data_IF_419251292269
#
_entry.id   IF_419251292269
#
_cell.length_a   1.000
_cell.length_b   1.000
_cell.length_c   1.000
_cell.angle_alpha   90.00
_cell.angle_beta   90.00
_cell.angle_gamma   90.00
#
_symmetry.space_group_name_H-M   'P 1'
#
loop_
_entity.id
_entity.type
_entity.pdbx_description
1 polymer ?
#
# COMPACT_ATOMS: atom_id res chain seq x y z
N UNK A 1 16.37 13.50 7.12
CA UNK A 1 16.94 12.56 6.87
C UNK A 1 16.00 11.64 7.66
N UNK A 2 16.39 11.46 9.09
CA UNK A 2 15.49 10.42 10.21
C UNK A 2 13.85 10.37 9.85
N UNK A 3 13.20 11.57 9.92
CA UNK A 3 12.33 11.76 9.57
C UNK A 3 11.52 10.54 8.26
N UNK A 4 12.39 11.11 7.43
CA UNK A 4 12.50 10.75 5.99
C UNK A 4 11.74 9.00 5.65
N UNK A 5 12.77 8.58 6.41
CA UNK A 5 13.24 7.17 7.20
C UNK A 5 12.15 6.51 7.85
N UNK A 6 11.70 6.85 8.36
CA UNK A 6 10.95 6.62 9.49
C UNK A 6 9.06 6.75 8.70
N UNK A 7 9.13 7.87 8.01
CA UNK A 7 7.86 7.73 6.96
C UNK A 7 8.04 6.60 5.73
N UNK A 8 8.85 6.11 5.41
CA UNK A 8 9.27 5.10 4.16
C UNK A 8 9.12 4.06 5.31
N UNK A 9 9.86 3.68 6.41
CA UNK A 9 9.56 2.35 7.53
C UNK A 9 8.20 2.25 7.85
N UNK A 10 7.79 3.49 7.78
CA UNK A 10 6.17 2.68 8.33
C UNK A 10 5.39 2.38 7.15
N UNK A 11 5.18 3.25 5.41
CA UNK A 11 4.96 2.74 4.58
C UNK A 11 5.20 1.43 4.06
N UNK A 12 5.87 0.71 4.79
CA UNK A 12 6.78 -0.26 4.48
C UNK A 12 6.36 -1.47 4.90
N UNK A 13 6.29 -0.90 6.53
CA UNK A 13 5.47 -1.43 7.72
C UNK A 13 4.06 -2.12 7.23
N UNK A 14 3.77 -1.61 6.28
CA UNK A 14 1.99 -1.01 5.93
C UNK A 14 1.83 -2.02 4.58
N UNK A 15 2.83 -1.91 3.88
CA UNK A 15 2.80 -2.64 2.84
C UNK A 15 2.78 -4.13 2.66
N UNK A 16 3.50 -4.66 3.96
CA UNK A 16 3.70 -6.17 4.08
C UNK A 16 2.17 -6.64 4.31
N UNK A 17 1.44 -5.44 4.70
CA UNK A 17 0.20 -6.04 5.05
C UNK A 17 -0.75 -6.25 4.18
N UNK A 18 -1.30 -7.82 3.58
CA UNK A 18 -1.88 -8.11 2.12
C UNK A 18 -3.40 -8.66 2.68
N UNK A 19 -4.62 -8.68 1.63
CA UNK A 19 -5.81 -9.29 2.12
C UNK A 19 -5.68 -11.03 1.65
N UNK A 20 -5.27 -11.75 2.82
CA UNK A 20 -5.66 -13.35 2.22
C UNK A 20 -6.86 -13.15 2.05
N UNK A 21 -7.04 -14.04 0.85
CA UNK A 21 -8.31 -15.01 0.25
C UNK A 21 -9.05 -15.93 1.32
N UNK A 22 -8.37 -16.52 2.44
CA UNK A 22 -9.02 -17.41 3.02
C UNK A 22 -9.60 -16.53 4.14
N UNK A 23 -9.04 -14.88 4.34
CA UNK A 23 -9.51 -14.08 4.97
C UNK A 23 -10.85 -13.46 4.79
N UNK A 24 -11.11 -13.21 3.13
CA UNK A 24 -12.25 -12.46 2.99
C UNK A 24 -13.28 -12.77 3.63
N UNK A 25 -13.40 -13.80 4.05
CA UNK A 25 -14.92 -14.07 4.88
C UNK A 25 -14.96 -13.85 6.14
N UNK A 26 -13.94 -12.81 6.95
CA UNK A 26 -13.96 -12.39 7.86
C UNK A 26 -13.83 -10.98 7.90
N UNK A 27 -13.07 -10.61 6.76
CA UNK A 27 -12.47 -9.05 6.16
C UNK A 27 -13.70 -8.22 5.31
N UNK A 28 -14.46 -9.01 4.69
CA UNK A 28 -14.91 -8.40 3.63
C UNK A 28 -13.93 -8.17 2.32
N UNK A 29 -12.57 -8.12 2.72
CA UNK A 29 -11.42 -7.68 1.51
C UNK A 29 -11.54 -8.96 0.36
N UNK A 30 -11.17 -8.44 -0.83
CA UNK A 30 -10.89 -9.37 -1.80
C UNK A 30 -9.29 -9.58 -1.29
N UNK A 31 -9.17 -11.11 -1.76
CA UNK A 31 -8.05 -12.00 -1.84
C UNK A 31 -7.03 -11.16 -2.78
N UNK A 32 -5.66 -10.61 -2.39
CA UNK A 32 -5.08 -10.44 -3.58
C UNK A 32 -4.08 -11.56 -3.35
N UNK A 33 -3.02 -11.96 -4.72
CA UNK A 33 -2.25 -13.00 -5.04
C UNK A 33 -1.05 -12.14 -5.74
N UNK A 34 0.20 -11.57 -4.48
CA UNK A 34 1.40 -10.88 -6.10
C UNK A 34 2.00 -11.61 -6.26
N UNK A 35 2.84 -11.68 -7.46
CA UNK A 35 4.03 -12.45 -8.23
C UNK A 35 5.28 -11.19 -7.03
N UNK A 36 5.83 -12.68 -7.23
CA UNK A 36 7.30 -12.65 -6.66
C UNK A 36 8.11 -11.21 -7.39
N UNK A 37 7.96 -11.00 -8.87
CA UNK A 37 8.63 -9.65 -9.52
C UNK A 37 7.96 -8.29 -9.13
N UNK A 38 6.51 -8.65 -9.11
CA UNK A 38 5.99 -7.47 -8.66
C UNK A 38 6.22 -6.93 -7.46
N UNK A 39 6.45 -7.68 -6.65
CA UNK A 39 6.80 -7.50 -5.32
C UNK A 39 7.97 -7.09 -4.83
N UNK A 40 9.11 -7.25 -5.84
CA UNK A 40 10.39 -6.99 -5.89
C UNK A 40 10.40 -5.39 -6.53
N UNK A 41 9.58 -4.87 -7.30
CA UNK A 41 9.67 -3.97 -8.20
C UNK A 41 9.20 -2.54 -7.03
N UNK A 42 7.54 -3.65 -6.26
CA UNK A 42 6.90 -2.42 -5.63
C UNK A 42 7.83 -2.23 -4.49
N UNK A 43 8.61 -2.72 -3.58
CA UNK A 43 9.31 -2.71 -2.96
C UNK A 43 10.93 -1.57 -3.18
N UNK A 44 11.16 -1.92 -4.14
CA UNK A 44 12.06 -0.79 -4.79
C UNK A 44 11.99 0.10 -5.01
N UNK A 45 10.47 0.38 -5.25
CA UNK A 45 9.95 2.19 -5.85
C UNK A 45 9.92 2.81 -4.56
N UNK A 46 9.33 1.74 -3.69
CA UNK A 46 8.95 2.41 -2.59
C UNK A 46 10.37 3.47 -1.65
N UNK A 47 11.14 2.71 -1.89
CA UNK A 47 12.58 2.67 -1.16
C UNK A 47 13.22 3.56 -1.89
N UNK A 48 13.20 3.73 -3.50
CA UNK A 48 13.33 4.81 -4.22
C UNK A 48 12.75 5.98 -3.56
N UNK A 49 11.58 6.08 -3.48
CA UNK A 49 10.73 7.31 -2.72
C UNK A 49 10.02 8.05 -3.98
N UNK A 50 9.91 7.38 -4.70
CA UNK A 50 8.60 7.14 -6.21
C UNK A 50 7.25 7.60 -5.40
N UNK A 51 6.63 6.73 -4.15
CA UNK A 51 5.62 6.81 -3.97
C UNK A 51 5.74 7.70 -2.44
N UNK A 52 6.67 8.90 -1.87
CA UNK A 52 6.70 9.31 -0.83
C UNK A 52 5.52 9.97 -1.01
N UNK A 53 5.10 10.88 -1.96
CA UNK A 53 3.54 11.21 -1.41
C UNK A 53 2.32 11.10 -1.84
N UNK A 54 2.00 9.51 -1.43
CA UNK A 54 1.43 8.82 -1.44
C UNK A 54 1.37 8.54 0.44
N UNK A 55 0.08 8.78 0.88
CA UNK A 55 -0.22 8.98 2.21
C UNK A 55 -0.24 7.01 2.98
N UNK A 56 0.16 6.74 4.15
CA UNK A 56 0.62 6.07 4.55
C UNK A 56 -0.64 4.83 4.69
N UNK A 57 -1.98 5.43 4.73
CA UNK A 57 -3.26 4.16 4.56
C UNK A 57 -3.48 3.77 3.26
N UNK A 58 -2.70 4.08 2.66
CA UNK A 58 -2.67 3.60 1.05
C UNK A 58 -1.94 2.50 0.95
N UNK A 59 -0.87 2.47 1.66
CA UNK A 59 -0.31 1.01 1.84
C UNK A 59 -0.86 -0.17 2.68
N UNK A 60 -2.09 0.08 3.22
CA UNK A 60 -2.72 -1.11 4.03
C UNK A 60 -3.32 -1.70 3.40
N UNK A 61 -3.63 -3.10 3.88
CA UNK A 61 -3.90 -4.33 2.85
C UNK A 61 -4.36 -4.18 1.82
N UNK A 62 -3.60 -3.78 0.60
CA UNK A 62 -3.21 -3.71 -0.53
C UNK A 62 -2.05 -4.98 -1.16
N UNK A 63 -2.21 -5.47 -2.18
CA UNK A 63 -1.45 -6.44 -2.95
C UNK A 63 -0.41 -5.64 -3.23
N UNK A 64 -0.46 -5.03 -4.82
CA UNK A 64 0.67 -4.27 -5.08
C UNK A 64 0.57 -2.73 -5.24
N UNK A 65 1.82 -2.32 -5.85
CA UNK A 65 1.56 -0.47 -5.66
C UNK A 65 0.68 -0.21 -6.39
N UNK A 66 0.21 -0.75 -7.20
CA UNK A 66 -0.44 -0.11 -8.37
C UNK A 66 -1.98 -0.23 -7.36
N UNK A 67 -2.44 -1.25 -6.76
CA UNK A 67 -3.79 -1.31 -5.64
C UNK A 67 -3.10 -0.22 -4.65
N UNK A 68 -2.18 0.06 -4.32
CA UNK A 68 -1.69 1.12 -3.39
C UNK A 68 -2.31 2.25 -3.95
N UNK A 69 -1.59 3.13 -4.77
CA UNK A 69 -1.62 3.85 -6.10
C UNK A 69 -3.62 4.15 -6.20
N UNK A 70 -4.31 3.30 -6.24
CA UNK A 70 -5.28 3.36 -6.55
C UNK A 70 -6.19 3.63 -5.38
N UNK A 71 -5.93 2.77 -3.85
CA UNK A 71 -6.36 3.26 -2.69
C UNK A 71 -6.18 4.97 -2.43
N UNK A 72 -4.83 5.27 -3.02
CA UNK A 72 -4.81 6.71 -2.69
C UNK A 72 -5.79 7.52 -3.35
N UNK A 73 -6.01 7.28 -4.40
CA UNK A 73 -7.23 8.25 -5.36
C UNK A 73 -8.36 8.22 -4.56
N UNK A 74 -8.79 7.11 -4.18
CA UNK A 74 -10.65 6.64 -3.62
C UNK A 74 -10.34 7.85 -2.28
N UNK A 75 -9.00 7.61 -1.05
CA UNK A 75 -9.04 8.18 0.30
C UNK A 75 -8.99 9.83 -0.32
N UNK A 76 -8.22 10.32 -1.69
CA UNK A 76 -8.41 11.96 -1.67
C UNK A 76 -9.69 11.95 -2.50
N UNK A 77 -10.66 11.42 -3.22
CA UNK A 77 -11.47 11.62 -3.29
C UNK A 77 -12.98 12.05 -2.34
N UNK A 78 -12.68 10.78 -1.52
CA UNK A 78 -13.33 10.84 -0.27
C UNK A 78 -13.32 11.91 0.88
N UNK A 79 -12.18 12.33 0.81
CA UNK A 79 -11.82 13.78 1.50
C UNK A 79 -12.55 14.95 0.62
N UNK A 80 -12.35 14.94 -0.66
CA UNK A 80 -12.35 16.12 -1.63
C UNK A 80 -14.14 16.33 -1.51
N UNK A 81 -14.71 15.29 -1.20
CA UNK A 81 -16.51 15.30 -1.06
C UNK A 81 -17.09 15.25 0.15
N UNK A 82 -15.78 15.76 1.03
CA UNK A 82 -16.66 15.91 2.45
C UNK A 82 -16.28 17.31 3.03
#
# INVERSE_FOLDING_TARGET
EDKLTVERARKIQKFLSQPFTVAQVFTGSEGRLVKLEDTIRSFKDVLDGKYDHLPEGAFYMVGDIDDATAKAQRIAAEIAGN
#
